data_IF_661143780430
#
_entry.id   IF_661143780430
#
_cell.length_a   1.000
_cell.length_b   1.000
_cell.length_c   1.000
_cell.angle_alpha   90.00
_cell.angle_beta   90.00
_cell.angle_gamma   90.00
#
_symmetry.space_group_name_H-M   'P 1'
#
loop_
_entity.id
_entity.type
_entity.pdbx_description
1 polymer ?
#
# COMPACT_ATOMS: atom_id res chain seq x y z
N UNK A 1 -12.77 9.59 -14.40
CA UNK A 1 -11.92 9.44 -13.42
C UNK A 1 -10.71 9.20 -13.81
N UNK A 2 -9.94 9.50 -14.95
CA UNK A 2 -9.18 9.14 -15.50
C UNK A 2 -7.96 9.22 -14.25
N UNK A 3 -7.55 10.27 -14.29
CA UNK A 3 -6.41 11.25 -13.87
C UNK A 3 -6.40 10.79 -12.09
N UNK A 4 -7.64 11.00 -11.61
CA UNK A 4 -8.11 10.26 -9.92
C UNK A 4 -7.52 8.96 -9.92
N UNK A 5 -7.57 8.27 -10.41
CA UNK A 5 -7.55 7.00 -10.74
C UNK A 5 -6.04 7.10 -11.00
N UNK A 6 -5.44 7.67 -11.54
CA UNK A 6 -3.29 7.64 -11.63
C UNK A 6 -2.64 7.96 -10.52
N UNK A 7 -3.63 9.34 -10.13
CA UNK A 7 -2.55 9.63 -9.11
C UNK A 7 -3.02 8.90 -7.59
N UNK A 8 -4.35 8.21 -7.58
CA UNK A 8 -4.47 7.44 -6.31
C UNK A 8 -3.60 6.06 -6.60
N UNK A 9 -3.37 6.05 -7.37
CA UNK A 9 -2.41 4.43 -7.87
C UNK A 9 -1.06 4.63 -7.42
N UNK A 10 -0.64 6.18 -8.04
CA UNK A 10 0.81 6.72 -7.49
C UNK A 10 0.94 7.10 -6.09
N UNK A 11 -0.03 7.47 -5.57
CA UNK A 11 -0.10 7.89 -4.16
C UNK A 11 0.20 6.29 -3.28
N UNK A 12 -1.03 5.36 -3.79
CA UNK A 12 -0.76 4.25 -3.35
C UNK A 12 0.80 3.67 -3.11
N UNK A 13 1.33 3.55 -4.22
CA UNK A 13 2.72 3.46 -4.30
C UNK A 13 3.73 4.52 -3.68
N UNK A 14 3.80 6.02 -3.03
CA UNK A 14 4.16 6.74 -2.63
C UNK A 14 4.33 6.09 -1.11
N UNK A 15 2.67 6.11 -0.60
CA UNK A 15 2.55 5.69 0.74
C UNK A 15 3.25 4.27 1.14
N UNK A 16 2.95 3.22 0.60
CA UNK A 16 4.12 1.64 0.43
C UNK A 16 5.40 2.15 0.93
N UNK A 17 6.86 3.16 -0.21
CA UNK A 17 7.34 3.57 0.03
C UNK A 17 7.97 4.53 1.25
N UNK A 18 6.84 5.26 1.72
CA UNK A 18 7.04 6.31 3.04
C UNK A 18 6.74 5.06 4.44
N UNK A 19 5.79 3.90 4.32
CA UNK A 19 5.57 3.42 5.16
C UNK A 19 6.99 2.13 5.52
N UNK A 20 7.58 2.24 4.05
CA UNK A 20 8.57 1.39 4.60
C UNK A 20 10.21 2.05 5.02
N UNK A 21 10.15 2.78 4.51
CA UNK A 21 11.26 4.32 5.14
C UNK A 21 10.98 4.43 6.64
N UNK A 22 9.78 4.56 7.05
CA UNK A 22 9.22 4.86 8.52
C UNK A 22 9.80 3.89 9.30
N UNK A 23 9.10 2.74 8.74
CA UNK A 23 9.61 1.45 9.29
C UNK A 23 11.08 1.11 9.96
N UNK A 24 11.50 1.46 8.44
CA UNK A 24 13.40 1.69 8.87
C UNK A 24 14.08 2.18 9.99
N UNK A 25 13.08 3.62 9.75
CA UNK A 25 13.57 4.64 10.39
C UNK A 25 13.44 4.42 12.15
N UNK A 26 12.14 3.87 12.13
CA UNK A 26 12.32 3.40 13.36
C UNK A 26 12.71 1.83 13.97
N UNK A 27 13.59 1.55 13.14
CA UNK A 27 14.18 0.05 13.80
C UNK A 27 15.16 0.66 13.91
N UNK A 28 15.92 1.54 13.47
CA UNK A 28 17.60 2.35 13.54
C UNK A 28 17.17 2.96 14.57
N UNK A 29 16.34 3.76 15.15
CA UNK A 29 16.13 4.48 15.94
C UNK A 29 16.32 3.72 17.59
N UNK A 30 15.65 2.10 17.20
CA UNK A 30 15.49 1.27 18.55
C UNK A 30 16.45 0.62 18.71
N UNK A 31 17.42 0.19 17.52
CA UNK A 31 18.84 -0.46 17.55
C UNK A 31 20.17 0.93 18.71
N UNK A 32 19.68 2.14 17.64
CA UNK A 32 20.78 3.08 18.06
C UNK A 32 20.46 3.13 20.34
N UNK A 33 18.45 3.27 20.73
CA UNK A 33 18.55 3.17 21.95
C UNK A 33 19.12 2.12 22.94
N UNK A 34 19.08 1.00 22.28
CA UNK A 34 19.60 -0.38 22.44
C UNK A 34 20.93 0.14 22.93
N UNK A 35 21.87 0.96 21.96
CA UNK A 35 23.37 0.48 22.26
C UNK A 35 23.71 1.37 23.30
N UNK A 36 22.36 3.08 23.00
CA UNK A 36 23.10 3.53 24.35
C UNK A 36 22.27 3.17 26.01
N UNK A 37 21.90 2.28 25.71
CA UNK A 37 21.76 1.43 27.18
C UNK A 37 20.30 0.56 27.60
N UNK A 38 19.38 1.42 26.29
CA UNK A 38 18.32 1.20 26.58
C UNK A 38 17.62 -0.23 26.15
N UNK A 39 16.63 -0.88 27.20
CA UNK A 39 15.89 -1.92 27.21
C UNK A 39 14.63 -2.42 26.70
N UNK A 40 14.57 -2.91 25.97
CA UNK A 40 13.18 -3.24 25.38
C UNK A 40 12.35 -4.40 26.00
N UNK A 41 11.60 -4.58 26.87
CA UNK A 41 10.95 -5.51 27.26
C UNK A 41 8.90 -5.35 27.66
N UNK A 42 8.50 -6.04 28.40
CA UNK A 42 7.11 -5.44 28.27
C UNK A 42 6.84 -4.37 29.03
N UNK A 43 7.58 -3.70 30.07
CA UNK A 43 7.44 -2.93 30.77
C UNK A 43 7.21 -1.50 29.93
N UNK A 44 8.35 -1.67 29.07
CA UNK A 44 8.43 -0.42 28.02
C UNK A 44 7.08 -0.04 27.01
N UNK A 45 6.60 -1.05 26.85
CA UNK A 45 5.64 -1.69 25.84
C UNK A 45 4.35 -1.46 26.75
N UNK A 46 4.29 -1.51 27.78
CA UNK A 46 3.40 -1.07 28.83
C UNK A 46 2.85 0.35 29.28
N UNK A 47 4.21 0.97 29.11
CA UNK A 47 4.34 2.25 30.27
C UNK A 47 3.59 3.40 29.32
N UNK A 48 2.95 3.37 27.92
CA UNK A 48 2.67 4.29 27.34
C UNK A 48 3.40 5.63 27.00
N UNK A 49 4.84 5.35 27.33
CA UNK A 49 5.69 6.40 26.75
C UNK A 49 6.69 6.48 25.75
N UNK A 50 7.14 7.59 25.21
CA UNK A 50 7.60 7.20 24.04
C UNK A 50 9.17 7.22 24.41
N UNK A 51 9.61 5.99 24.26
CA UNK A 51 10.99 6.02 25.12
C UNK A 51 12.51 6.12 24.44
N UNK A 52 12.29 6.56 22.65
CA UNK A 52 12.81 7.33 21.87
C UNK A 52 12.36 7.83 20.83
N UNK A 53 12.66 9.25 20.45
CA UNK A 53 11.81 9.85 19.48
C UNK A 53 11.66 8.94 17.78
N UNK A 54 12.33 8.41 17.37
CA UNK A 54 11.86 7.49 16.36
C UNK A 54 11.17 6.37 16.35
N UNK A 55 10.63 6.09 17.69
CA UNK A 55 9.22 4.87 17.91
C UNK A 55 7.94 5.61 17.03
N UNK A 56 8.40 7.68 16.67
CA UNK A 56 6.83 7.84 15.79
C UNK A 56 6.89 7.04 14.17
N UNK A 57 8.23 6.59 14.14
CA UNK A 57 8.42 5.70 12.99
C UNK A 57 7.72 4.41 12.63
N UNK A 58 7.70 3.98 13.38
CA UNK A 58 7.00 2.77 14.10
C UNK A 58 5.10 2.52 13.57
N UNK A 59 4.97 3.78 14.81
CA UNK A 59 3.69 4.39 14.99
C UNK A 59 3.23 4.71 13.36
N UNK A 60 3.99 5.32 12.99
CA UNK A 60 3.69 6.31 11.84
C UNK A 60 3.12 5.11 10.51
N UNK A 61 4.23 3.77 10.33
CA UNK A 61 4.31 2.98 9.29
C UNK A 61 2.82 2.05 9.88
N UNK A 62 2.64 1.72 11.03
CA UNK A 62 1.23 1.03 11.74
C UNK A 62 -0.11 1.58 11.37
N UNK A 63 -0.05 3.28 11.44
CA UNK A 63 -1.06 4.18 10.71
C UNK A 63 -1.60 4.18 9.83
N UNK A 64 -0.30 4.08 8.96
CA UNK A 64 -0.43 4.32 7.50
C UNK A 64 -0.79 3.12 6.34
N UNK A 65 -0.52 1.93 7.24
CA UNK A 65 -0.81 1.04 6.61
C UNK A 65 -2.00 0.13 7.18
N UNK A 66 -2.74 0.66 8.59
CA UNK A 66 -4.00 0.03 8.64
C UNK A 66 -4.78 1.08 8.28
N UNK A 67 -5.02 2.71 8.42
CA UNK A 67 -5.64 3.59 7.52
C UNK A 67 -5.67 4.19 6.64
N UNK A 68 -4.28 4.91 6.55
CA UNK A 68 -4.27 5.66 5.52
C UNK A 68 -4.45 4.87 3.49
N UNK A 69 -3.68 3.60 3.82
CA UNK A 69 -3.21 3.52 2.27
C UNK A 69 -4.96 1.87 1.90
N UNK A 70 -5.43 1.44 3.10
CA UNK A 70 -6.39 1.60 3.05
C UNK A 70 -7.64 2.43 2.23
N UNK A 71 -7.78 3.11 2.89
CA UNK A 71 -8.71 4.09 2.30
C UNK A 71 -8.60 4.82 1.14
N UNK A 72 -7.17 5.10 0.65
CA UNK A 72 -6.64 5.31 -0.59
C UNK A 72 -6.75 4.09 -1.77
N UNK A 73 -7.00 3.07 -0.99
CA UNK A 73 -6.81 1.83 -2.36
C UNK A 73 -8.90 2.10 -2.55
N UNK A 74 -9.38 1.75 -1.40
CA UNK A 74 -11.11 2.15 -1.66
C UNK A 74 -11.19 3.37 -2.32
N UNK A 75 -10.81 4.57 -2.55
CA UNK A 75 -10.72 5.70 -3.24
C UNK A 75 -10.22 5.01 -4.88
N UNK A 76 -9.51 4.33 -4.96
CA UNK A 76 -9.29 3.75 -6.17
C UNK A 76 -9.93 2.93 -6.85
N UNK A 77 -10.05 1.80 -6.01
CA UNK A 77 -11.45 0.83 -6.49
C UNK A 77 -12.62 1.69 -7.09
N UNK A 78 -12.72 2.38 -5.91
CA UNK A 78 -13.87 3.59 -6.44
C UNK A 78 -13.90 4.29 -7.61
N UNK A 79 -13.27 4.82 -7.91
CA UNK A 79 -12.47 5.91 -9.47
C UNK A 79 -12.48 4.77 -10.62
N UNK A 80 -12.04 3.73 -10.20
CA UNK A 80 -11.82 2.83 -11.14
C UNK A 80 -12.89 2.01 -12.31
N UNK A 81 -14.42 2.26 -12.03
CA UNK A 81 -15.04 2.18 -12.81
C UNK A 81 -15.42 3.06 -13.52
N UNK A 82 -15.30 4.42 -13.53
CA UNK A 82 -15.13 5.31 -14.64
C UNK A 82 -14.03 5.85 -15.26
N UNK A 83 -12.48 5.03 -14.89
CA UNK A 83 -11.78 6.02 -15.02
C UNK A 83 -11.38 5.62 -16.64
N UNK A 84 -12.20 4.69 -17.42
CA UNK A 84 -11.64 4.80 -19.12
C UNK A 84 -10.25 4.30 -19.03
N UNK A 85 -9.90 3.11 -18.15
CA UNK A 85 -8.38 2.73 -18.41
C UNK A 85 -8.68 1.08 -18.72
N UNK A 86 -7.96 0.42 -19.17
CA UNK A 86 -7.99 -0.99 -19.94
C UNK A 86 -7.89 -1.77 -18.64
N UNK A 87 -8.50 -2.37 -17.79
CA UNK A 87 -8.73 -3.36 -16.74
C UNK A 87 -8.36 -2.86 -15.77
N UNK A 88 -8.95 -1.30 -15.27
CA UNK A 88 -8.73 -0.39 -14.13
C UNK A 88 -9.00 -1.32 -12.81
N UNK A 89 -10.44 -1.76 -13.29
CA UNK A 89 -11.17 -2.35 -12.05
C UNK A 89 -10.76 -3.77 -11.46
N UNK A 90 -9.96 -4.10 -12.29
CA UNK A 90 -9.09 -6.03 -12.13
C UNK A 90 -7.52 -5.51 -10.94
N UNK A 91 -7.43 -4.38 -11.55
CA UNK A 91 -5.98 -3.65 -11.12
C UNK A 91 -6.32 -3.23 -9.58
N UNK A 92 -7.36 -2.32 -9.55
CA UNK A 92 -7.56 -1.50 -7.98
C UNK A 92 -7.74 -2.70 -7.61
N UNK A 93 -8.65 -3.69 -7.44
CA UNK A 93 -9.07 -4.91 -6.87
C UNK A 93 -7.62 -5.66 -6.49
N UNK A 94 -7.07 -5.92 -7.04
CA UNK A 94 -5.66 -6.59 -7.23
C UNK A 94 -5.17 -5.59 -5.98
N UNK A 95 -4.99 -4.46 -6.08
CA UNK A 95 -4.80 -3.35 -5.01
C UNK A 95 -5.26 -3.75 -4.11
N UNK A 96 -6.51 -3.30 -3.38
CA UNK A 96 -7.27 -3.85 -2.09
C UNK A 96 -7.11 -4.49 -1.61
N UNK A 97 -7.06 -6.26 -2.84
CA UNK A 97 -6.57 -7.58 -2.26
C UNK A 97 -5.17 -7.78 -1.06
N UNK A 98 -3.79 -6.70 -1.85
CA UNK A 98 -2.86 -6.98 -1.21
C UNK A 98 -3.04 -6.00 -0.13
N UNK A 99 -3.78 -5.44 -0.02
CA UNK A 99 -3.74 -4.07 0.61
C UNK A 99 -4.44 -4.79 2.47
N UNK A 100 -5.64 -6.01 2.12
CA UNK A 100 -5.99 -6.27 3.19
C UNK A 100 -5.37 -7.35 3.28
N UNK A 101 -4.12 -8.40 2.58
CA UNK A 101 -3.47 -9.45 3.37
C UNK A 101 -2.35 -8.99 3.51
N UNK A 102 -1.45 -7.38 3.41
CA UNK A 102 -1.00 -6.79 4.18
C UNK A 102 -1.11 -6.21 5.73
N UNK A 103 -2.26 -5.99 5.91
CA UNK A 103 -2.63 -5.79 7.25
C UNK A 103 -3.07 -6.85 8.45
N UNK A 104 -3.29 -8.33 7.11
CA UNK A 104 -3.43 -9.28 7.92
C UNK A 104 -1.86 -9.87 8.46
N UNK A 105 -1.21 -9.94 7.30
CA UNK A 105 0.32 -10.24 7.58
C UNK A 105 0.99 -9.18 8.98
N UNK A 106 1.19 -8.04 8.80
CA UNK A 106 1.27 -6.93 9.87
C UNK A 106 0.75 -7.48 10.85
N UNK A 107 -0.53 -8.35 11.24
CA UNK A 107 -1.07 -8.20 12.85
C UNK A 107 -0.87 -9.65 13.30
N UNK A 108 -0.22 -10.30 12.20
CA UNK A 108 -0.41 -12.11 12.76
C UNK A 108 1.75 -11.94 12.86
N UNK A 109 2.30 -11.08 12.66
CA UNK A 109 4.00 -11.20 13.15
C UNK A 109 4.24 -11.11 14.06
N UNK A 110 4.15 -10.77 15.37
CA UNK A 110 3.97 -11.07 16.33
C UNK A 110 3.87 -12.41 16.98
N UNK A 111 3.06 -13.33 16.45
CA UNK A 111 2.63 -14.48 16.81
C UNK A 111 3.93 -15.42 15.77
N UNK A 112 3.68 -14.84 14.44
CA UNK A 112 4.21 -16.27 13.78
C UNK A 112 5.50 -15.06 13.01
N UNK A 113 6.99 -14.97 13.92
CA UNK A 113 8.06 -14.02 13.01
C UNK A 113 8.14 -14.12 11.47
N UNK A 114 7.62 -15.61 11.04
CA UNK A 114 8.25 -15.36 9.63
C UNK A 114 6.93 -14.95 8.46
N UNK A 115 6.20 -14.42 9.60
CA UNK A 115 4.77 -13.65 8.79
C UNK A 115 5.07 -12.43 8.32
N UNK A 116 6.20 -11.73 9.09
CA UNK A 116 6.69 -10.70 9.00
C UNK A 116 7.31 -10.83 7.70
N UNK A 117 8.24 -11.43 7.41
CA UNK A 117 9.09 -11.41 6.19
C UNK A 117 7.70 -11.63 5.26
N UNK A 118 6.90 -12.41 5.29
CA UNK A 118 5.67 -12.25 4.08
C UNK A 118 5.37 -11.10 4.13
N UNK A 119 5.17 -10.00 5.52
CA UNK A 119 4.69 -9.42 4.87
C UNK A 119 5.47 -8.28 4.05
N UNK A 120 6.83 -8.24 4.48
CA UNK A 120 7.66 -7.53 3.40
C UNK A 120 7.70 -7.64 2.14
N UNK A 121 7.50 -9.15 1.67
CA UNK A 121 7.38 -9.59 -0.10
C UNK A 121 6.34 -8.68 -0.37
N UNK A 122 4.81 -9.34 0.68
CA UNK A 122 3.96 -7.98 0.02
C UNK A 122 3.66 -6.76 -0.25
N UNK A 123 4.33 -6.01 0.34
CA UNK A 123 4.28 -4.46 0.38
C UNK A 123 5.22 -4.37 -0.68
N UNK A 124 6.27 -5.01 -1.36
CA UNK A 124 6.95 -4.94 -2.22
C UNK A 124 5.92 -5.50 -4.15
N UNK A 125 5.54 -6.43 -3.96
CA UNK A 125 4.12 -6.79 -4.25
C UNK A 125 3.41 -6.00 -4.84
N UNK A 126 2.14 -5.12 -3.56
CA UNK A 126 1.49 -3.65 -3.40
C UNK A 126 2.41 -3.11 -4.27
N UNK A 127 3.12 -2.41 -3.84
CA UNK A 127 3.90 -1.71 -4.45
C UNK A 127 4.14 -1.30 -6.13
N UNK A 128 4.53 -2.30 -6.47
CA UNK A 128 4.90 -2.62 -7.87
C UNK A 128 3.63 -2.76 -8.45
N UNK A 129 2.85 -3.52 -8.07
CA UNK A 129 1.08 -3.86 -8.24
C UNK A 129 0.48 -2.26 -8.93
N UNK A 130 0.96 -1.50 -8.07
CA UNK A 130 -0.19 0.21 -7.68
C UNK A 130 0.98 0.76 -8.83
N UNK A 131 2.21 0.44 -8.81
CA UNK A 131 2.96 1.57 -9.75
C UNK A 131 2.30 0.73 -11.34
N UNK A 132 1.95 -0.33 -11.55
CA UNK A 132 1.64 -0.79 -12.53
C UNK A 132 0.19 -0.30 -13.15
N UNK A 133 -0.44 -0.10 -12.06
CA UNK A 133 -1.83 0.15 -12.66
C UNK A 133 -1.95 2.00 -12.94
N UNK A 134 -0.99 2.36 -12.63
CA UNK A 134 -1.08 3.68 -12.71
C UNK A 134 -0.68 4.17 -14.01
N UNK A 135 0.43 2.81 -14.22
CA UNK A 135 1.25 3.38 -15.79
C UNK A 135 0.33 2.54 -17.08
N UNK A 136 -1.16 2.07 -16.66
CA UNK A 136 -2.03 1.15 -17.30
C UNK A 136 -1.89 2.48 -18.90
N UNK A 137 -2.37 2.07 -19.88
CA UNK A 137 -2.66 3.05 -21.12
C UNK A 137 -4.63 3.18 -20.82
N UNK A 138 -5.14 4.50 -21.70
CA UNK A 138 -6.36 4.26 -21.76
C UNK A 138 -7.04 3.40 -22.26
N UNK A 139 -7.98 3.23 -22.17
CA UNK A 139 -9.16 1.82 -22.90
C UNK A 139 -9.15 2.72 -24.40
N UNK A 140 -8.94 1.59 -25.26
CA UNK A 140 -9.35 1.80 -26.98
C UNK A 140 -10.65 2.08 -26.73
N UNK A 141 -11.10 3.15 -27.80
CA UNK A 141 -12.44 3.42 -27.99
C UNK A 141 -12.93 3.03 -29.28
N UNK A 142 -13.55 1.38 -29.33
CA UNK A 142 -14.01 0.59 -29.83
C UNK A 142 -14.07 1.46 -31.40
N UNK A 143 -13.66 1.18 -32.38
CA UNK A 143 -14.02 1.76 -33.89
C UNK A 143 -15.65 1.28 -34.24
N UNK A 144 -16.23 2.04 -34.89
CA UNK A 144 -17.56 2.15 -35.15
C UNK A 144 -17.65 1.09 -36.22
N UNK A 145 -18.69 0.20 -36.30
CA UNK A 145 -18.69 -1.12 -37.25
C UNK A 145 -18.87 0.07 -38.34
N UNK A 146 -18.21 -0.85 -39.83
CA UNK A 146 -18.62 -0.14 -41.19
C UNK A 146 -19.61 -0.66 -41.52
N UNK A 147 -20.71 0.60 -41.91
CA UNK A 147 -22.17 0.61 -42.10
C UNK A 147 -21.82 -0.58 -43.31
N UNK A 148 -23.06 -1.69 -43.02
CA UNK A 148 -23.15 -2.42 -44.38
C UNK A 148 -23.54 -2.10 -45.48
N UNK A 149 -22.81 -1.43 -46.68
CA UNK A 149 -23.06 -1.04 -48.20
C UNK A 149 -24.27 -2.07 -48.39
N UNK A 150 -25.71 -1.41 -48.68
CA UNK A 150 -26.26 -2.06 -49.56
C UNK A 150 -25.59 -2.46 -50.42
N UNK A 151 -25.71 -4.25 -51.01
CA UNK A 151 -25.44 -3.83 -52.58
C UNK A 151 -27.13 -3.84 -52.98
N UNK A 152 -27.19 -2.92 -54.15
CA UNK A 152 -28.42 -3.05 -54.90
C UNK A 152 -27.97 -3.92 -55.93
#
# INVERSE_FOLDING_TARGET
>A
MRNVYKVLAYLVAILVAVQSAMAVWGDSGLNKWIAEGGVLDKSVSESGEAPFPEVLGLVVHGLNGKIVIPIVALLLLMSSFWAKVDGAVRAAALVLLLVVLQIGFGTFSGSLPLVGAVHGVNALLLFVVALHAARRPAAAVAAPEPHPVARG
#
